data_IF_722456644426
#
_entry.id   IF_722456644426
#
_cell.length_a   1.000
_cell.length_b   1.000
_cell.length_c   1.000
_cell.angle_alpha   90.00
_cell.angle_beta   90.00
_cell.angle_gamma   90.00
#
_symmetry.space_group_name_H-M   'P 1'
#
loop_
_entity.id
_entity.type
_entity.pdbx_description
1 polymer ?
#
# COMPACT_ATOMS: atom_id res chain seq x y z
N UNK A 1 49.01 5.33 88.60
CA UNK A 1 47.91 4.84 87.36
C UNK A 1 48.11 4.95 86.18
N UNK A 2 48.27 4.43 84.88
CA UNK A 2 48.92 4.49 83.49
C UNK A 2 47.91 4.17 82.74
N UNK A 3 46.76 5.31 82.22
CA UNK A 3 45.88 4.79 81.33
C UNK A 3 47.23 4.85 79.63
N UNK A 4 46.32 3.47 79.29
CA UNK A 4 46.64 2.78 78.05
C UNK A 4 46.08 3.85 77.34
N UNK A 5 46.72 4.07 75.73
CA UNK A 5 46.05 4.62 74.55
C UNK A 5 45.81 4.06 73.75
N UNK A 6 45.02 2.59 74.16
CA UNK A 6 44.95 1.79 72.76
C UNK A 6 43.77 1.92 72.19
N UNK A 7 43.21 2.77 72.77
CA UNK A 7 41.23 2.70 72.47
C UNK A 7 41.24 3.63 71.03
N UNK A 8 42.32 4.58 70.53
CA UNK A 8 41.74 5.91 69.59
C UNK A 8 41.99 5.50 68.23
N UNK A 9 42.76 4.11 67.44
CA UNK A 9 43.11 3.87 66.60
C UNK A 9 41.82 3.26 65.99
N UNK A 10 40.59 2.19 66.50
CA UNK A 10 39.77 1.85 66.17
C UNK A 10 38.24 2.39 65.60
N UNK A 11 38.20 3.85 66.30
CA UNK A 11 36.95 4.44 66.23
C UNK A 11 37.33 5.33 64.45
N UNK A 12 38.43 5.88 64.37
CA UNK A 12 39.11 6.84 63.38
C UNK A 12 38.49 5.60 62.17
N UNK A 13 39.11 4.54 62.13
CA UNK A 13 39.30 3.67 60.95
C UNK A 13 37.72 3.07 60.61
N UNK A 14 36.59 2.88 61.25
CA UNK A 14 35.55 2.77 61.72
C UNK A 14 34.75 4.42 61.06
N UNK A 15 34.75 5.39 61.16
CA UNK A 15 35.04 6.61 60.71
C UNK A 15 35.25 6.77 59.44
N UNK A 16 36.39 6.39 59.17
CA UNK A 16 36.63 6.74 57.58
C UNK A 16 35.97 5.50 56.14
N UNK A 17 35.63 3.92 57.10
CA UNK A 17 35.05 3.31 56.39
C UNK A 17 33.39 3.52 55.95
N UNK A 18 32.83 4.15 57.09
CA UNK A 18 31.31 4.90 56.96
C UNK A 18 31.48 5.99 56.03
N UNK A 19 32.05 7.23 56.43
CA UNK A 19 32.82 7.95 55.43
C UNK A 19 32.65 7.38 54.03
N UNK A 20 33.69 6.54 53.25
CA UNK A 20 33.98 6.16 52.32
C UNK A 20 32.16 4.92 51.75
N UNK A 21 32.12 3.99 52.64
CA UNK A 21 30.69 3.74 52.54
C UNK A 21 29.57 4.88 52.32
N UNK A 22 29.17 5.93 52.62
CA UNK A 22 28.14 6.51 52.50
C UNK A 22 28.66 7.19 51.38
N UNK A 23 29.50 7.94 50.76
CA UNK A 23 30.03 8.14 49.96
C UNK A 23 29.85 7.00 48.35
N UNK A 24 30.19 5.77 48.51
CA UNK A 24 29.64 5.28 47.39
C UNK A 24 28.40 4.91 47.11
N UNK A 25 27.83 4.75 48.04
CA UNK A 25 26.28 4.83 48.29
C UNK A 25 25.58 5.72 47.64
N UNK A 26 26.09 7.29 47.86
CA UNK A 26 25.71 8.27 46.90
C UNK A 26 26.35 8.48 45.57
N UNK A 27 27.15 7.73 45.37
CA UNK A 27 27.71 7.87 44.19
C UNK A 27 27.02 6.47 43.10
N UNK A 28 26.54 5.51 43.77
CA UNK A 28 25.58 4.25 42.99
C UNK A 28 23.97 5.17 43.06
N UNK A 29 23.46 5.80 44.04
CA UNK A 29 22.03 6.40 43.58
C UNK A 29 22.34 7.56 42.97
N UNK A 30 23.20 8.24 42.58
CA UNK A 30 23.54 9.50 41.60
C UNK A 30 23.79 8.69 40.05
N UNK A 31 24.32 7.89 39.92
CA UNK A 31 24.25 7.28 38.53
C UNK A 31 23.22 6.38 38.21
N UNK A 32 22.24 5.69 39.20
CA UNK A 32 20.82 5.01 38.75
C UNK A 32 19.98 6.10 38.84
N UNK A 33 20.01 6.64 39.42
CA UNK A 33 19.35 8.47 39.03
C UNK A 33 19.45 9.14 37.56
N UNK A 34 20.46 9.19 36.95
CA UNK A 34 20.90 9.81 35.99
C UNK A 34 20.09 8.48 35.09
N UNK A 35 21.20 7.68 35.12
CA UNK A 35 20.44 6.32 34.23
C UNK A 35 18.65 6.46 33.65
N UNK A 36 18.44 6.64 34.43
CA UNK A 36 16.92 6.68 34.99
C UNK A 36 16.16 7.99 34.32
N UNK A 37 17.01 8.81 34.18
CA UNK A 37 16.60 10.42 33.64
C UNK A 37 16.92 9.81 32.44
N UNK A 38 18.18 9.51 31.86
CA UNK A 38 18.20 9.36 30.28
C UNK A 38 17.59 8.59 29.88
N UNK A 39 16.68 7.30 30.00
CA UNK A 39 15.89 6.14 29.96
C UNK A 39 14.84 7.05 29.69
N UNK A 40 14.03 7.79 30.89
CA UNK A 40 12.94 8.63 30.63
C UNK A 40 12.94 9.81 29.93
N UNK A 41 14.29 10.48 29.21
CA UNK A 41 14.05 11.27 28.43
C UNK A 41 14.01 10.63 26.90
N UNK A 42 14.40 9.72 26.88
CA UNK A 42 14.44 8.76 25.36
C UNK A 42 13.54 7.95 25.33
N UNK A 43 12.87 7.64 25.89
CA UNK A 43 11.59 6.94 25.75
C UNK A 43 10.66 7.55 24.87
N UNK A 44 10.24 8.22 24.98
CA UNK A 44 9.22 9.24 23.86
C UNK A 44 9.86 8.82 22.22
N UNK A 45 10.85 9.11 22.25
CA UNK A 45 11.88 9.48 20.51
C UNK A 45 11.70 7.72 20.04
N UNK A 46 12.17 6.43 21.17
CA UNK A 46 12.37 5.29 20.68
C UNK A 46 10.82 5.11 20.55
N UNK A 47 9.59 5.55 21.05
CA UNK A 47 8.38 4.81 21.09
C UNK A 47 7.50 5.79 19.49
N UNK A 48 8.50 6.91 19.24
CA UNK A 48 7.94 7.59 18.17
C UNK A 48 8.54 6.80 16.79
N UNK A 49 9.81 6.22 16.75
CA UNK A 49 10.65 5.96 16.05
C UNK A 49 10.02 4.11 15.24
N UNK A 50 9.69 4.17 16.91
CA UNK A 50 9.12 2.58 16.50
C UNK A 50 7.58 2.47 15.91
N UNK A 51 6.77 3.38 16.06
CA UNK A 51 5.67 3.74 15.24
C UNK A 51 6.23 4.11 14.18
N UNK A 52 6.55 4.88 13.82
CA UNK A 52 7.50 5.23 12.31
C UNK A 52 7.82 4.07 11.43
N UNK A 53 8.64 3.35 12.04
CA UNK A 53 9.12 1.94 11.29
C UNK A 53 7.68 0.75 11.11
N UNK A 54 6.54 0.94 12.46
CA UNK A 54 5.30 -0.17 12.06
C UNK A 54 4.73 0.40 11.29
N UNK A 55 4.41 2.03 10.54
CA UNK A 55 3.39 2.65 10.01
C UNK A 55 4.49 2.62 8.10
N UNK A 56 5.83 2.42 8.29
CA UNK A 56 5.84 2.27 7.11
C UNK A 56 6.52 0.79 7.01
N UNK A 57 6.39 0.07 7.29
CA UNK A 57 6.46 -1.74 7.43
C UNK A 57 4.68 -2.00 6.74
N UNK A 58 3.67 -1.29 7.50
CA UNK A 58 2.41 -1.54 6.71
C UNK A 58 2.04 -0.62 5.76
N UNK A 59 2.60 0.32 5.70
CA UNK A 59 2.41 1.12 4.28
C UNK A 59 3.11 0.40 3.31
N UNK A 60 4.46 -0.62 3.27
CA UNK A 60 5.08 -1.60 2.15
C UNK A 60 4.16 -2.77 2.18
N UNK A 61 3.78 -2.86 3.03
CA UNK A 61 2.64 -4.57 3.09
C UNK A 61 1.67 -3.94 2.37
N UNK A 62 0.77 -2.67 2.53
CA UNK A 62 -0.42 -2.19 2.25
C UNK A 62 0.12 -2.65 0.88
N UNK A 63 1.23 -2.00 0.09
CA UNK A 63 1.83 -1.67 -1.58
C UNK A 63 1.42 -3.22 -1.83
N UNK A 64 2.38 -3.96 -1.67
CA UNK A 64 2.30 -5.45 -1.71
C UNK A 64 1.01 -6.48 -1.58
N UNK A 65 0.02 -5.90 -1.04
CA UNK A 65 -1.19 -6.50 -0.77
C UNK A 65 -2.49 -6.03 -1.64
N UNK A 66 -1.92 -4.26 -2.45
CA UNK A 66 -2.96 -3.78 -3.06
C UNK A 66 -3.57 -4.39 -3.90
N UNK A 67 -3.08 -5.57 -4.58
CA UNK A 67 -4.12 -6.21 -5.65
C UNK A 67 -5.26 -6.99 -4.86
N UNK A 68 -5.05 -7.44 -4.02
CA UNK A 68 -6.18 -8.28 -3.64
C UNK A 68 -6.86 -7.53 -1.87
N UNK A 69 -6.28 -6.79 -0.92
CA UNK A 69 -6.67 -5.95 0.16
C UNK A 69 -7.72 -5.63 0.03
N UNK A 70 -8.00 -4.76 -1.12
CA UNK A 70 -9.67 -4.24 -0.87
C UNK A 70 -10.79 -4.77 -1.87
N UNK A 71 -10.61 -6.47 -1.98
CA UNK A 71 -11.41 -7.01 -2.28
C UNK A 71 -12.20 -7.21 -1.49
N UNK A 72 -13.40 -7.62 -1.72
CA UNK A 72 -14.66 -8.27 -0.63
C UNK A 72 -14.40 -9.38 -0.41
N UNK A 73 -13.44 -10.11 -0.83
CA UNK A 73 -13.56 -11.55 -0.38
C UNK A 73 -12.20 -11.89 1.34
N UNK A 74 -11.65 -10.31 0.75
CA UNK A 74 -10.70 -9.90 1.59
C UNK A 74 -10.47 -10.23 3.28
N UNK A 75 -9.85 -11.12 3.73
CA UNK A 75 -10.45 -11.30 5.41
C UNK A 75 -8.76 -10.15 5.98
N UNK A 76 -9.37 -9.54 6.54
CA UNK A 76 -8.49 -8.40 7.49
C UNK A 76 -7.64 -9.17 8.66
N UNK A 77 -6.00 -9.56 8.66
CA UNK A 77 -5.64 -10.28 9.43
C UNK A 77 -5.95 -9.23 10.73
N UNK A 78 -5.94 -9.77 11.94
CA UNK A 78 -5.71 -9.44 13.40
C UNK A 78 -4.49 -8.04 13.94
N UNK A 79 -4.93 -7.52 14.37
CA UNK A 79 -3.56 -6.48 14.85
C UNK A 79 -2.42 -6.83 15.08
N UNK A 80 -2.65 -8.10 16.29
CA UNK A 80 -1.37 -8.70 16.34
C UNK A 80 -0.61 -9.74 15.26
N UNK A 81 -1.69 -10.52 13.98
CA UNK A 81 -0.95 -11.44 13.22
C UNK A 81 -0.49 -10.35 11.75
N UNK A 82 -0.79 -9.04 11.76
CA UNK A 82 -0.17 -8.19 10.88
C UNK A 82 0.88 -7.72 11.71
N UNK A 83 1.26 -6.77 12.81
CA UNK A 83 2.62 -6.90 13.83
C UNK A 83 3.12 -7.71 13.37
N UNK A 84 3.00 -8.89 13.80
CA UNK A 84 3.68 -10.38 13.83
C UNK A 84 4.86 -10.41 12.37
N UNK A 85 3.31 -10.31 11.37
CA UNK A 85 4.10 -10.38 9.96
C UNK A 85 5.24 -9.68 9.48
N UNK A 86 5.12 -8.50 9.73
CA UNK A 86 5.97 -7.62 9.62
C UNK A 86 7.28 -7.13 10.80
N UNK A 87 7.61 -8.58 11.31
CA UNK A 87 8.54 -8.17 12.36
C UNK A 87 8.33 -7.08 13.30
N UNK A 88 7.33 -6.40 13.47
CA UNK A 88 7.01 -5.44 14.82
C UNK A 88 6.61 -5.78 15.99
N UNK A 89 7.74 -6.19 17.08
CA UNK A 89 7.59 -6.74 18.19
C UNK A 89 6.52 -6.52 18.59
N UNK A 90 5.45 -6.99 19.93
CA UNK A 90 4.93 -6.08 21.19
C UNK A 90 5.37 -5.68 21.53
N UNK A 91 6.09 -4.58 21.87
CA UNK A 91 6.72 -3.44 23.01
C UNK A 91 5.18 -2.54 23.12
N UNK A 92 5.41 -1.96 24.42
CA UNK A 92 4.81 -0.72 24.86
C UNK A 92 3.16 -0.90 24.27
N UNK A 93 2.95 -2.01 24.50
CA UNK A 93 1.41 -1.73 24.08
C UNK A 93 1.14 -1.62 22.87
N UNK A 94 1.67 -1.97 21.98
CA UNK A 94 1.37 -0.95 20.52
C UNK A 94 0.07 -1.80 19.60
N UNK A 95 -0.89 -1.43 19.15
CA UNK A 95 -2.12 -1.84 18.49
C UNK A 95 -1.99 -1.47 17.08
N UNK A 96 -2.57 -2.19 16.24
CA UNK A 96 -2.89 -2.57 15.01
C UNK A 96 -4.14 -2.66 14.74
N UNK A 97 -5.25 -2.22 14.06
CA UNK A 97 -6.10 -2.28 13.27
C UNK A 97 -6.27 -1.76 11.61
N UNK A 98 -7.01 -2.75 10.91
CA UNK A 98 -7.52 -2.42 9.46
C UNK A 98 -9.12 -2.08 9.41
N UNK A 99 -9.30 -1.02 8.98
CA UNK A 99 -10.72 -0.99 8.71
C UNK A 99 -11.56 -1.55 7.52
N UNK A 100 -12.63 -1.40 8.18
CA UNK A 100 -13.74 -1.94 7.03
C UNK A 100 -13.36 -1.44 5.31
N UNK A 101 -13.49 -1.32 4.41
CA UNK A 101 -13.76 -0.90 3.14
C UNK A 101 -13.93 0.51 3.12
N UNK A 102 -13.23 1.29 3.01
CA UNK A 102 -13.79 2.99 2.81
C UNK A 102 -14.04 3.28 1.23
N UNK A 103 -15.14 4.33 1.14
CA UNK A 103 -14.93 4.23 -0.45
C UNK A 103 -14.84 5.93 -0.71
N UNK A 104 -13.83 6.32 -1.66
CA UNK A 104 -14.24 7.87 -2.16
C UNK A 104 -14.19 8.22 -3.91
N UNK A 105 -15.03 8.54 -4.14
CA UNK A 105 -15.41 8.75 -5.60
C UNK A 105 -15.57 7.01 -6.02
N UNK A 106 -14.41 6.57 -7.31
CA UNK A 106 -14.74 5.31 -7.88
C UNK A 106 -12.99 4.05 -7.07
N UNK A 107 -12.85 4.60 -6.17
CA UNK A 107 -11.62 4.67 -5.54
C UNK A 107 -12.19 3.72 -3.96
N UNK A 108 -12.17 2.05 -3.68
CA UNK A 108 -12.29 1.63 -2.78
C UNK A 108 -10.50 1.37 -2.24
N UNK A 109 -10.63 1.28 -0.40
CA UNK A 109 -8.94 1.14 0.02
C UNK A 109 -9.53 1.36 1.35
N UNK A 110 -8.72 0.74 2.49
CA UNK A 110 -8.80 0.83 3.94
C UNK A 110 -7.59 1.34 4.41
N UNK A 111 -7.57 1.87 5.61
CA UNK A 111 -7.00 2.84 6.70
C UNK A 111 -6.56 1.13 7.57
N UNK A 112 -5.40 1.56 8.18
CA UNK A 112 -4.68 0.87 8.87
C UNK A 112 -4.14 1.89 9.93
N UNK A 113 -4.90 1.46 11.27
CA UNK A 113 -4.35 2.56 12.27
C UNK A 113 -3.62 1.70 13.44
N UNK A 114 -2.51 2.37 13.57
CA UNK A 114 -1.59 1.64 14.55
C UNK A 114 -1.21 2.71 15.79
N UNK A 115 -1.65 2.51 17.43
CA UNK A 115 -1.75 3.14 18.24
C UNK A 115 -0.53 2.68 19.32
N UNK A 116 -0.50 3.73 20.24
CA UNK A 116 0.56 2.98 21.62
C UNK A 116 -0.74 3.42 22.61
N UNK A 117 -0.18 2.91 24.01
CA UNK A 117 -0.95 3.32 25.03
C UNK A 117 0.11 4.53 25.78
N UNK A 118 -0.59 5.82 26.75
CA UNK A 118 -0.33 6.73 26.26
C UNK A 118 0.68 6.40 27.97
N UNK A 119 1.34 7.88 28.39
CA UNK A 119 1.31 7.80 29.65
C UNK A 119 0.98 7.50 30.94
N UNK A 120 -0.24 7.56 31.01
CA UNK A 120 -1.11 7.22 32.29
C UNK A 120 -2.13 6.18 31.60
N UNK A 121 -1.75 5.61 30.83
CA UNK A 121 -2.81 4.14 30.62
C UNK A 121 -3.55 4.53 29.60
N UNK A 122 -3.78 5.93 28.99
CA UNK A 122 -4.63 6.11 28.05
C UNK A 122 -4.79 5.59 26.67
N UNK A 123 -5.81 5.41 25.69
CA UNK A 123 -5.54 3.98 24.95
C UNK A 123 -6.53 5.19 23.73
N UNK A 124 -6.12 5.61 22.32
CA UNK A 124 -6.76 5.71 21.17
C UNK A 124 -7.60 4.78 20.63
N UNK A 125 -8.71 4.97 20.55
CA UNK A 125 -9.83 4.24 20.18
C UNK A 125 -9.44 4.59 18.37
N UNK A 126 -9.69 3.24 17.97
CA UNK A 126 -9.81 3.45 16.41
C UNK A 126 -11.09 2.92 15.81
N UNK A 127 -11.89 3.41 15.07
CA UNK A 127 -12.97 2.89 14.49
C UNK A 127 -13.02 2.35 13.20
N UNK A 128 -13.02 1.03 13.29
CA UNK A 128 -12.91 0.69 11.86
C UNK A 128 -13.78 0.98 10.36
N UNK A 129 -14.96 1.29 11.21
CA UNK A 129 -16.42 1.42 10.13
C UNK A 129 -15.90 2.92 9.81
N UNK A 130 -15.05 4.00 10.23
CA UNK A 130 -14.73 5.02 9.69
C UNK A 130 -12.93 5.26 8.83
N UNK A 131 -12.54 4.66 9.65
CA UNK A 131 -10.84 4.96 9.97
C UNK A 131 -10.53 5.94 10.53
N UNK A 132 -10.96 6.30 11.65
CA UNK A 132 -10.94 7.20 12.21
C UNK A 132 -10.38 7.06 13.60
N UNK A 133 -9.46 7.93 14.43
CA UNK A 133 -8.86 7.56 16.40
C UNK A 133 -10.23 8.77 16.57
N UNK A 134 -10.30 8.04 17.80
CA UNK A 134 -10.86 8.82 18.78
C UNK A 134 -10.03 8.71 20.05
N UNK A 135 -9.72 10.10 20.72
CA UNK A 135 -8.92 10.31 21.42
C UNK A 135 -9.37 10.37 22.53
N UNK A 136 -8.61 10.32 23.99
CA UNK A 136 -8.88 10.74 25.09
C UNK A 136 -8.91 12.03 25.24
N UNK A 137 -9.82 12.23 26.26
CA UNK A 137 -9.90 14.11 26.21
C UNK A 137 -9.07 14.30 27.94
N UNK A 138 -8.23 13.83 27.83
CA UNK A 138 -7.08 14.22 29.08
C UNK A 138 -5.99 15.52 29.08
N UNK A 139 -5.86 16.39 29.37
CA UNK A 139 -5.08 17.15 29.49
C UNK A 139 -3.73 16.66 29.45
N UNK A 140 -3.22 17.23 28.20
CA UNK A 140 -1.49 16.91 27.51
C UNK A 140 -1.29 15.54 26.71
N UNK A 141 -2.70 15.05 26.20
CA UNK A 141 -2.73 14.05 26.02
C UNK A 141 -2.87 14.53 24.11
N UNK A 142 -1.95 14.08 23.45
CA UNK A 142 -1.59 14.38 22.21
C UNK A 142 -1.96 13.41 21.42
N UNK A 143 -3.19 12.87 20.35
CA UNK A 143 -3.38 11.97 19.79
C UNK A 143 -2.51 11.61 18.27
N UNK A 144 -1.79 12.63 17.82
CA UNK A 144 -0.32 12.58 17.06
C UNK A 144 0.21 11.70 17.14
N UNK A 145 0.70 12.11 18.90
CA UNK A 145 1.91 11.66 19.23
C UNK A 145 1.88 9.71 19.85
N UNK A 146 0.69 9.30 20.07
CA UNK A 146 0.14 7.92 20.20
C UNK A 146 -0.69 7.33 19.21
N UNK A 147 -1.00 8.17 18.12
CA UNK A 147 -1.88 6.95 17.07
C UNK A 147 -1.40 7.51 15.33
N UNK A 148 -1.11 7.05 14.90
CA UNK A 148 -0.71 6.56 13.19
C UNK A 148 -1.93 5.92 12.25
N UNK A 149 -1.99 6.93 10.98
CA UNK A 149 -2.82 6.77 10.27
C UNK A 149 -2.60 5.98 8.87
N UNK A 150 -2.57 4.99 8.86
CA UNK A 150 -1.79 4.59 7.21
C UNK A 150 -3.09 4.63 5.98
N UNK A 151 -3.51 5.73 5.48
CA UNK A 151 -4.39 5.41 4.53
C UNK A 151 -3.65 4.71 2.97
N UNK A 152 -4.74 3.74 2.30
CA UNK A 152 -4.78 3.02 1.11
C UNK A 152 -5.11 4.28 0.07
N UNK A 153 -5.57 5.59 0.06
CA UNK A 153 -6.42 6.19 -0.89
C UNK A 153 -5.03 6.63 -1.97
N UNK A 154 -4.00 7.03 -1.16
CA UNK A 154 -3.36 7.76 -2.20
C UNK A 154 -2.50 7.11 -3.04
N UNK A 155 -2.29 5.22 -2.67
CA UNK A 155 -1.91 4.02 -3.27
C UNK A 155 -2.53 3.82 -4.25
N UNK A 156 -4.33 3.32 -3.65
CA UNK A 156 -4.98 2.90 -4.64
C UNK A 156 -5.31 3.96 -5.99
N UNK A 157 -5.28 5.41 -5.70
CA UNK A 157 -5.71 6.26 -6.42
C UNK A 157 -4.00 6.37 -7.72
N UNK A 158 -3.09 6.56 -7.16
CA UNK A 158 -2.09 6.10 -8.37
C UNK A 158 -2.13 4.70 -9.05
N UNK A 159 -2.44 3.87 -8.19
CA UNK A 159 -2.56 2.65 -9.03
C UNK A 159 -4.09 3.22 -10.12
N UNK A 160 -5.18 3.30 -9.42
CA UNK A 160 -6.20 3.44 -10.44
C UNK A 160 -5.43 4.65 -11.75
N UNK A 161 -4.96 5.67 -11.41
CA UNK A 161 -4.67 6.47 -12.66
C UNK A 161 -3.62 6.26 -13.38
N UNK A 162 -2.92 5.38 -12.82
CA UNK A 162 -1.70 4.58 -13.98
C UNK A 162 -2.10 3.31 -14.61
N UNK A 163 -3.76 2.77 -14.36
CA UNK A 163 -4.41 1.65 -14.78
C UNK A 163 -4.94 2.55 -16.30
N UNK A 164 -5.77 3.72 -15.98
CA UNK A 164 -5.93 4.22 -17.02
C UNK A 164 -5.50 5.01 -17.99
N UNK A 165 -3.79 5.32 -17.64
CA UNK A 165 -2.69 5.98 -18.52
C UNK A 165 -2.99 4.37 -19.58
N UNK A 166 -2.81 3.52 -18.87
CA UNK A 166 -1.81 2.71 -19.66
C UNK A 166 -3.72 1.80 -20.70
N UNK A 167 -4.75 2.06 -19.79
CA UNK A 167 -5.76 1.63 -21.39
C UNK A 167 -6.10 2.92 -22.31
N UNK A 168 -5.62 4.09 -21.59
CA UNK A 168 -5.62 5.32 -22.92
C UNK A 168 -4.54 4.92 -23.70
N UNK A 169 -3.49 4.14 -23.47
CA UNK A 169 -2.11 4.49 -24.47
C UNK A 169 -2.60 3.39 -25.21
N UNK A 170 -2.78 1.91 -25.07
CA UNK A 170 -3.74 0.96 -25.62
C UNK A 170 -4.34 1.66 -26.76
N UNK A 171 -6.04 2.21 -26.25
CA UNK A 171 -6.55 2.94 -27.19
C UNK A 171 -6.35 3.93 -28.15
N UNK A 172 -5.42 4.83 -28.11
CA UNK A 172 -4.50 5.58 -28.90
C UNK A 172 -3.74 4.36 -29.62
N UNK A 173 -3.30 3.99 -29.32
CA UNK A 173 -2.11 2.57 -29.80
C UNK A 173 -2.81 2.03 -31.47
N UNK A 174 -4.26 1.68 -30.73
CA UNK A 174 -5.19 1.04 -31.76
C UNK A 174 -6.22 2.14 -32.67
N UNK A 175 -6.29 3.50 -32.49
CA UNK A 175 -5.80 4.09 -33.26
C UNK A 175 -5.20 4.75 -34.03
N UNK A 176 -3.89 4.72 -33.67
CA UNK A 176 -3.44 4.82 -35.25
C UNK A 176 -2.72 3.85 -35.90
N UNK A 177 -2.92 2.23 -35.12
CA UNK A 177 -3.10 1.25 -36.01
C UNK A 177 -4.46 1.10 -37.28
N UNK A 178 -5.83 1.27 -37.01
CA UNK A 178 -6.90 1.53 -37.33
C UNK A 178 -6.43 3.12 -38.35
N UNK A 179 -5.97 3.70 -38.26
CA UNK A 179 -5.33 5.05 -38.80
C UNK A 179 -4.77 4.42 -40.53
N UNK A 180 -3.54 3.47 -39.44
CA UNK A 180 -2.23 3.32 -40.64
C UNK A 180 -2.97 2.13 -42.15
N UNK A 181 -4.23 1.49 -41.61
CA UNK A 181 -4.81 0.54 -42.58
C UNK A 181 -5.75 1.46 -43.41
N UNK A 182 -6.44 2.33 -42.44
CA UNK A 182 -7.07 3.19 -43.55
C UNK A 182 -6.69 3.86 -44.55
N UNK A 183 -5.34 4.78 -44.12
CA UNK A 183 -4.30 5.39 -45.36
C UNK A 183 -3.91 4.22 -46.20
N UNK A 184 -4.10 3.24 -45.82
CA UNK A 184 -3.54 1.54 -46.67
C UNK A 184 -4.40 1.35 -47.71
N UNK A 185 -5.57 1.21 -47.53
CA UNK A 185 -6.83 0.83 -48.09
C UNK A 185 -6.95 1.76 -49.46
N UNK A 186 -6.89 1.31 -50.56
CA UNK A 186 -7.11 2.31 -52.11
C UNK A 186 -8.48 2.86 -51.61
N UNK A 187 -9.60 1.90 -51.23
CA UNK A 187 -11.00 2.40 -51.30
C UNK A 187 -11.33 3.72 -50.31
N UNK A 188 -10.27 3.79 -49.10
CA UNK A 188 -10.64 4.01 -48.22
C UNK A 188 -11.82 4.25 -47.34
N UNK A 189 -12.25 3.34 -47.59
CA UNK A 189 -13.81 3.03 -46.83
C UNK A 189 -13.86 2.89 -45.47
N UNK A 190 -14.51 3.82 -44.95
CA UNK A 190 -14.91 3.82 -43.74
C UNK A 190 -16.42 3.40 -43.10
N UNK A 191 -16.64 2.57 -43.96
CA UNK A 191 -17.56 1.52 -43.87
C UNK A 191 -17.40 -0.30 -43.39
N UNK A 192 -15.77 -0.13 -43.90
CA UNK A 192 -14.77 -1.39 -43.06
C UNK A 192 -14.82 -1.01 -41.42
N UNK A 193 -14.75 -1.94 -41.15
CA UNK A 193 -14.28 -2.09 -39.31
C UNK A 193 -12.82 -2.64 -39.56
N UNK A 194 -11.65 -1.98 -39.50
CA UNK A 194 -10.34 -2.72 -39.44
C UNK A 194 -9.77 -2.45 -38.40
N UNK A 195 -10.89 -2.88 -36.78
CA UNK A 195 -10.72 -3.35 -35.43
C UNK A 195 -10.39 -4.73 -35.71
N UNK A 196 -11.36 -5.46 -36.46
CA UNK A 196 -11.79 -6.96 -36.88
C UNK A 196 -10.97 -7.57 -37.68
N UNK A 197 -10.06 -8.52 -38.06
CA UNK A 197 -9.90 -9.60 -39.43
C UNK A 197 -11.01 -9.71 -39.61
N UNK A 198 -12.20 -10.46 -39.30
CA UNK A 198 -13.36 -11.32 -39.92
C UNK A 198 -14.03 -10.15 -40.55
N UNK A 199 -13.87 -8.99 -40.46
CA UNK A 199 -14.38 -7.75 -41.58
C UNK A 199 -13.41 -7.03 -42.56
N UNK A 200 -12.58 -7.51 -41.72
CA UNK A 200 -11.25 -6.78 -42.92
C UNK A 200 -9.46 -7.82 -42.86
N UNK A 201 -9.62 -8.62 -43.88
CA UNK A 201 -8.36 -9.72 -43.86
C UNK A 201 -7.15 -9.30 -44.12
N UNK A 202 -6.95 -7.67 -43.73
CA UNK A 202 -5.61 -7.14 -43.84
C UNK A 202 -5.28 -7.09 -42.47
N UNK A 203 -5.82 -7.00 -41.46
CA UNK A 203 -5.85 -6.49 -40.02
C UNK A 203 -5.24 -7.69 -39.11
N UNK A 204 -4.10 -7.27 -38.92
CA UNK A 204 -3.75 -8.44 -37.36
C UNK A 204 -4.67 -8.70 -36.18
N UNK A 205 -5.52 -7.92 -35.98
CA UNK A 205 -6.11 -8.02 -35.11
C UNK A 205 -7.11 -9.24 -35.26
N UNK A 206 -7.61 -9.90 -34.03
CA UNK A 206 -8.46 -11.31 -34.35
C UNK A 206 -9.49 -10.38 -33.32
N UNK A 207 -10.81 -11.88 -33.90
CA UNK A 207 -11.85 -11.31 -33.93
C UNK A 207 -12.09 -11.27 -32.14
N UNK A 208 -12.48 -10.69 -31.55
CA UNK A 208 -12.96 -11.04 -30.26
C UNK A 208 -14.60 -10.45 -29.73
N UNK A 209 -15.33 -11.23 -29.73
CA UNK A 209 -16.51 -11.30 -29.44
C UNK A 209 -16.91 -11.27 -27.90
N UNK A 210 -15.96 -11.70 -27.30
CA UNK A 210 -16.61 -11.13 -25.74
C UNK A 210 -15.07 -10.59 -25.10
N UNK A 211 -14.88 -10.19 -24.25
CA UNK A 211 -13.72 -9.60 -23.08
C UNK A 211 -13.09 -10.64 -23.04
N UNK A 212 -11.82 -10.53 -24.22
CA UNK A 212 -10.79 -11.86 -23.92
C UNK A 212 -9.06 -11.02 -23.50
N UNK A 213 -8.69 -11.55 -22.34
CA UNK A 213 -7.18 -11.25 -21.77
C UNK A 213 -6.38 -10.92 -22.86
N UNK A 214 -5.72 -9.54 -22.75
CA UNK A 214 -4.54 -9.39 -23.47
C UNK A 214 -2.89 -9.40 -23.03
N UNK A 215 -3.04 -10.13 -21.74
CA UNK A 215 -1.35 -10.94 -21.61
C UNK A 215 -1.36 -12.24 -21.80
N UNK A 216 -0.50 -12.16 -21.80
CA UNK A 216 0.10 -13.68 -21.40
C UNK A 216 -0.96 -14.94 -20.48
N UNK A 217 -1.31 -15.80 -20.44
CA UNK A 217 -1.82 -16.69 -19.21
C UNK A 217 -1.01 -17.90 -19.19
N UNK A 218 0.24 -17.73 -19.86
CA UNK A 218 1.38 -18.58 -19.45
C UNK A 218 2.18 -17.52 -19.48
N UNK A 219 3.27 -17.55 -18.15
CA UNK A 219 4.42 -16.62 -18.18
C UNK A 219 5.64 -17.61 -18.53
N UNK A 220 5.49 -19.35 -18.37
CA UNK A 220 6.54 -20.03 -18.40
C UNK A 220 6.57 -20.16 -20.31
N UNK A 221 5.56 -20.02 -21.39
CA UNK A 221 5.90 -19.40 -22.58
C UNK A 221 6.16 -17.84 -22.75
N UNK A 222 7.59 -17.52 -22.85
CA UNK A 222 7.79 -15.87 -23.07
C UNK A 222 7.03 -15.35 -24.68
N UNK A 223 6.97 -16.32 -25.82
CA UNK A 223 6.51 -16.68 -26.97
C UNK A 223 5.31 -17.09 -27.23
N UNK A 224 4.27 -16.87 -26.33
CA UNK A 224 2.95 -16.94 -26.47
C UNK A 224 2.17 -15.70 -26.66
N UNK A 225 2.10 -15.06 -28.19
CA UNK A 225 1.97 -13.66 -28.51
C UNK A 225 0.51 -13.36 -27.98
N UNK A 226 0.27 -12.29 -27.18
CA UNK A 226 -0.60 -12.08 -27.69
C UNK A 226 -1.31 -11.11 -28.89
N UNK A 227 -1.99 -11.77 -29.27
CA UNK A 227 -2.31 -11.12 -31.09
C UNK A 227 -2.70 -9.98 -30.89
N UNK A 228 -3.11 -9.26 -29.80
CA UNK A 228 -3.65 -7.99 -29.90
C UNK A 228 -2.27 -6.63 -29.80
N UNK A 229 -1.15 -7.24 -28.97
CA UNK A 229 -0.50 -6.28 -28.30
C UNK A 229 0.79 -6.55 -29.43
N UNK A 230 0.44 -7.88 -29.87
CA UNK A 230 1.61 -7.92 -30.87
C UNK A 230 1.58 -6.95 -32.68
N UNK A 231 -0.09 -7.10 -32.49
CA UNK A 231 -0.56 -6.15 -33.99
C UNK A 231 -0.15 -4.57 -33.45
N UNK A 232 -0.57 -4.29 -32.21
CA UNK A 232 -0.22 -2.81 -31.93
C UNK A 232 1.32 -2.90 -31.84
N UNK A 233 2.23 -3.55 -31.84
CA UNK A 233 3.74 -3.08 -31.19
C UNK A 233 3.94 -2.46 -29.87
N UNK A 234 3.00 -2.71 -29.30
CA UNK A 234 3.36 -2.93 -27.78
C UNK A 234 3.81 -4.07 -27.07
N UNK A 235 4.45 -3.66 -25.72
CA UNK A 235 5.35 -4.84 -25.27
C UNK A 235 4.51 -4.91 -24.09
N UNK A 236 4.76 -6.85 -23.32
CA UNK A 236 3.52 -7.54 -22.85
C UNK A 236 3.50 -6.93 -21.76
N UNK A 237 4.48 -5.36 -21.12
CA UNK A 237 3.94 -5.21 -19.92
C UNK A 237 2.81 -4.35 -19.95
N UNK A 238 2.35 -3.51 -20.72
CA UNK A 238 1.23 -3.08 -21.00
C UNK A 238 -0.11 -4.08 -21.22
N UNK A 239 -0.04 -4.94 -21.48
CA UNK A 239 -0.90 -6.38 -21.14
C UNK A 239 -1.55 -6.85 -19.50
N UNK A 240 -0.67 -5.47 -18.61
CA UNK A 240 -1.26 -5.61 -17.64
C UNK A 240 -2.14 -4.46 -16.81
N UNK A 241 -2.65 -4.22 -15.89
CA UNK A 241 -3.00 -3.14 -14.87
C UNK A 241 -1.85 -2.62 -13.56
N UNK A 242 -1.99 -1.95 -13.06
CA UNK A 242 -1.46 -1.22 -12.19
C UNK A 242 -1.64 -2.16 -11.17
N UNK A 243 -2.08 -3.15 -10.47
CA UNK A 243 -2.22 -4.21 -9.92
C UNK A 243 -1.77 -5.37 -10.46
N UNK A 244 -1.37 -5.53 -11.56
CA UNK A 244 -0.82 -7.03 -11.90
C UNK A 244 -1.61 -7.76 -12.56
N UNK A 245 -2.96 -7.43 -12.49
CA UNK A 245 -4.05 -8.17 -13.28
C UNK A 245 -3.96 -7.61 -14.16
N UNK A 246 -4.29 -9.04 -15.66
CA UNK A 246 -4.26 -9.13 -16.94
C UNK A 246 -5.71 -8.04 -17.58
N UNK A 247 -5.23 -6.98 -18.71
CA UNK A 247 -5.93 -6.45 -19.11
C UNK A 247 -7.08 -7.08 -19.82
N UNK A 248 -8.34 -6.53 -20.37
CA UNK A 248 -8.97 -7.10 -21.58
C UNK A 248 -9.39 -6.50 -22.38
N UNK A 249 -9.69 -6.98 -23.89
CA UNK A 249 -9.82 -6.88 -24.79
C UNK A 249 -10.90 -6.95 -25.43
N UNK A 250 -12.25 -6.15 -26.34
CA UNK A 250 -13.27 -6.40 -27.01
C UNK A 250 -13.64 -5.93 -28.33
N UNK A 251 -13.19 -6.36 -29.61
CA UNK A 251 -14.03 -5.73 -30.35
C UNK A 251 -15.30 -6.01 -31.48
N UNK A 252 -16.14 -6.64 -30.78
CA UNK A 252 -16.95 -7.62 -31.08
C UNK A 252 -18.55 -7.08 -30.60
N UNK A 253 -19.17 -8.20 -30.65
CA UNK A 253 -20.40 -8.42 -29.64
C UNK A 253 -21.16 -6.87 -29.80
N UNK A 254 -22.09 -6.83 -29.02
CA UNK A 254 -23.21 -5.47 -28.80
C UNK A 254 -21.77 -4.02 -28.60
N UNK A 255 -20.88 -4.39 -28.28
CA UNK A 255 -19.89 -3.06 -28.12
C UNK A 255 -18.98 -2.88 -29.19
N UNK A 256 -19.78 -3.60 -30.27
CA UNK A 256 -19.35 -2.79 -31.60
C UNK A 256 -20.76 -2.71 -32.70
N UNK A 257 -20.70 -1.18 -32.81
CA UNK A 257 -21.59 -0.88 -34.04
C UNK A 257 -21.51 -1.57 -35.11
N UNK A 258 -22.51 -2.31 -35.45
CA UNK A 258 -22.81 -3.33 -37.18
C UNK A 258 -22.32 -1.86 -38.07
N UNK A 259 -22.43 -0.44 -37.75
CA UNK A 259 -22.52 0.55 -38.56
C UNK A 259 -20.90 1.68 -37.77
N UNK A 260 -20.39 2.32 -38.53
CA UNK A 260 -19.64 3.44 -38.08
C UNK A 260 -20.21 4.27 -37.20
N UNK A 261 -19.45 4.85 -36.02
CA UNK A 261 -18.17 4.81 -35.74
C UNK A 261 -18.02 3.08 -35.12
N UNK A 262 -16.84 2.49 -35.30
CA UNK A 262 -16.51 1.31 -35.00
C UNK A 262 -15.44 1.66 -33.78
N UNK A 263 -15.43 0.62 -32.70
CA UNK A 263 -14.82 0.81 -31.39
C UNK A 263 -14.25 -0.59 -31.28
N UNK A 264 -12.99 -0.02 -30.40
CA UNK A 264 -12.43 -0.94 -29.64
C UNK A 264 -12.59 -1.03 -27.99
N UNK A 265 -12.71 -1.59 -27.44
CA UNK A 265 -12.58 -1.34 -26.05
C UNK A 265 -11.33 -2.14 -25.16
N UNK A 266 -11.16 -1.34 -24.06
CA UNK A 266 -10.24 -2.26 -23.45
C UNK A 266 -10.46 -2.01 -22.10
N UNK A 267 -10.40 -3.24 -21.27
CA UNK A 267 -11.19 -3.37 -19.70
C UNK A 267 -10.14 -3.59 -18.83
N UNK A 268 -9.96 -3.08 -17.48
CA UNK A 268 -9.12 -3.21 -16.32
C UNK A 268 -10.51 -3.75 -15.54
N UNK A 269 -10.12 -4.42 -14.22
CA UNK A 269 -10.91 -4.78 -13.38
C UNK A 269 -9.86 -4.45 -12.17
N UNK A 270 -10.83 -3.62 -11.11
CA UNK A 270 -10.21 -3.24 -9.77
C UNK A 270 -10.11 -4.20 -8.82
N UNK A 271 -9.43 -4.02 -7.77
CA UNK A 271 -9.18 -5.24 -6.59
C UNK A 271 -10.66 -5.32 -5.87
N UNK A 272 -11.44 -4.22 -6.20
CA UNK A 272 -13.00 -4.33 -5.39
C UNK A 272 -14.23 -4.29 -6.31
N UNK A 273 -13.64 -5.12 -7.86
CA UNK A 273 -14.68 -5.61 -9.09
C UNK A 273 -15.46 -4.29 -9.73
N UNK A 274 -14.90 -3.35 -9.69
CA UNK A 274 -15.36 -2.02 -10.45
C UNK A 274 -14.73 -2.17 -11.87
N UNK A 275 -15.22 -2.00 -12.74
CA UNK A 275 -14.94 -1.87 -14.51
C UNK A 275 -14.53 -0.67 -14.55
N UNK A 276 -13.07 -0.67 -14.94
CA UNK A 276 -12.59 0.52 -15.61
C UNK A 276 -12.22 0.09 -17.60
N UNK A 277 -12.74 0.73 -17.86
CA UNK A 277 -13.46 0.40 -19.60
C UNK A 277 -13.09 1.93 -20.51
N UNK A 278 -12.05 2.01 -21.46
CA UNK A 278 -11.68 2.99 -22.68
C UNK A 278 -11.78 2.28 -23.85
N UNK A 279 -12.51 3.46 -24.56
CA UNK A 279 -12.75 2.73 -26.30
C UNK A 279 -11.76 3.68 -27.12
N UNK A 280 -11.14 2.78 -27.85
CA UNK A 280 -10.64 3.14 -28.94
C UNK A 280 -11.84 3.09 -29.92
N UNK A 281 -12.02 4.71 -30.96
CA UNK A 281 -12.72 5.04 -31.43
C UNK A 281 -12.10 4.80 -33.02
N UNK A 282 -12.86 4.86 -34.36
CA UNK A 282 -12.93 4.56 -35.54
C UNK A 282 -13.18 6.09 -35.90
N UNK A 283 -11.87 7.62 -35.71
CA UNK A 283 -12.40 8.68 -36.14
C UNK A 283 -12.51 8.68 -37.86
N UNK A 284 -13.51 9.68 -38.03
CA UNK A 284 -13.95 9.98 -39.60
C UNK A 284 -12.87 10.98 -39.84
#
# INVERSE_FOLDING_TARGET
>A
MRSSPYTQHGAAFLLLVAVISAVAILFVIGQASWQAKQRANQLPQLRAERMEFAARAIREWYVANAPVIDSPEFVAPTGEELLGRLGVPPQWLLFAQVSEPLVRGNIQYRVIGIWLEGEGGELPEFDPTTGEFTCPSVAGYRCDEHSIRVSGYEIQSELYNTTVRTLRTLARATQTYFRSLWLADPDHNLSKNYFRACDAPRTKLPCLDSWTEIAPQDLDDPFATVPVLEALGQPISQGYDAWGNPLWALNGGRDNASNPPFRMGYQARTPWGALITVYAVQQL
#
